data_IF_252586400600
#
_entry.id   IF_252586400600
#
_cell.length_a   1.000
_cell.length_b   1.000
_cell.length_c   1.000
_cell.angle_alpha   90.00
_cell.angle_beta   90.00
_cell.angle_gamma   90.00
#
_symmetry.space_group_name_H-M   'P 1'
#
loop_
_entity.id
_entity.type
_entity.pdbx_description
1 polymer ?
#
# COMPACT_ATOMS: atom_id res chain seq x y z
N UNK A 1 -14.02 25.31 -25.90
CA UNK A 1 -13.94 23.91 -25.45
C UNK A 1 -13.60 24.25 -23.83
N UNK A 2 -15.12 23.55 -23.45
CA UNK A 2 -15.02 23.03 -22.00
C UNK A 2 -14.42 21.68 -21.62
N UNK A 3 -13.73 21.73 -20.75
CA UNK A 3 -13.11 20.36 -20.28
C UNK A 3 -13.99 20.72 -18.42
N UNK A 4 -14.34 19.53 -18.42
CA UNK A 4 -14.80 19.48 -17.18
C UNK A 4 -14.07 19.02 -15.78
N UNK A 5 -13.71 20.26 -15.09
CA UNK A 5 -12.52 19.84 -14.09
C UNK A 5 -12.83 18.15 -13.36
N UNK A 6 -11.73 17.77 -13.09
CA UNK A 6 -11.85 16.78 -12.57
C UNK A 6 -12.17 16.65 -10.81
N UNK A 7 -12.82 15.64 -10.56
CA UNK A 7 -13.30 15.97 -9.07
C UNK A 7 -12.40 15.18 -8.37
N UNK A 8 -11.94 16.00 -7.09
CA UNK A 8 -10.74 15.31 -6.02
C UNK A 8 -11.39 14.16 -5.48
N UNK A 9 -10.21 13.29 -6.17
CA UNK A 9 -10.39 11.61 -6.12
C UNK A 9 -10.05 11.65 -4.14
N UNK A 10 -11.05 11.09 -3.62
CA UNK A 10 -10.75 11.20 -1.77
C UNK A 10 -9.53 10.05 -1.89
N UNK A 11 -8.35 10.06 -1.78
CA UNK A 11 -7.45 9.32 -0.96
C UNK A 11 -8.00 8.11 -0.56
N UNK A 12 -7.89 6.91 -0.89
CA UNK A 12 -8.70 6.02 -0.09
C UNK A 12 -8.01 5.33 0.52
N UNK A 13 -8.00 4.65 1.68
CA UNK A 13 -7.11 3.46 2.59
C UNK A 13 -6.80 2.35 1.82
N UNK A 14 -4.75 1.87 1.74
CA UNK A 14 -5.17 0.53 1.08
C UNK A 14 -5.12 -0.56 1.85
N UNK A 15 -5.63 -0.59 2.81
CA UNK A 15 -5.79 -1.94 3.43
C UNK A 15 -7.53 -2.06 3.73
N UNK A 16 -8.31 -1.17 3.42
CA UNK A 16 -9.73 -1.34 3.33
C UNK A 16 -10.52 -0.56 2.36
N UNK A 17 -9.86 0.28 1.84
CA UNK A 17 -10.96 1.25 0.67
C UNK A 17 -11.44 2.35 1.37
N UNK A 18 -11.63 2.26 2.88
CA UNK A 18 -12.15 3.40 3.48
C UNK A 18 -11.84 4.55 3.43
N UNK A 19 -12.21 6.14 3.39
CA UNK A 19 -11.54 7.36 3.25
C UNK A 19 -10.76 7.35 4.42
N UNK A 20 -9.62 8.16 3.98
CA UNK A 20 -8.05 8.32 4.70
C UNK A 20 -8.58 9.28 5.96
N UNK A 21 -8.44 8.95 7.13
CA UNK A 21 -8.04 9.75 8.50
C UNK A 21 -7.23 10.76 8.16
N UNK A 22 -7.59 12.51 8.95
CA UNK A 22 -5.91 12.94 8.74
C UNK A 22 -4.79 12.63 9.48
N UNK A 23 -5.71 12.28 10.60
CA UNK A 23 -4.65 11.91 11.58
C UNK A 23 -4.14 10.37 11.54
N UNK A 24 -4.33 9.29 10.61
CA UNK A 24 -3.85 8.41 10.38
C UNK A 24 -3.49 8.23 8.79
N UNK A 25 -3.16 9.38 7.80
CA UNK A 25 -2.55 9.31 6.56
C UNK A 25 -1.93 8.08 6.59
N UNK A 26 -1.38 7.49 5.66
CA UNK A 26 -1.99 7.38 4.63
C UNK A 26 -3.19 6.21 4.71
N UNK A 27 -3.59 5.64 6.07
CA UNK A 27 -4.66 4.85 6.37
C UNK A 27 -6.34 5.70 6.72
N UNK A 28 -7.08 4.62 7.05
CA UNK A 28 -8.42 5.14 7.80
C UNK A 28 -8.46 5.38 9.37
N UNK A 29 -7.63 4.63 10.15
CA UNK A 29 -7.39 4.33 11.64
C UNK A 29 -5.86 3.28 11.91
N UNK A 30 -5.54 3.32 13.06
CA UNK A 30 -4.56 2.47 13.52
C UNK A 30 -4.21 1.10 13.50
N UNK A 31 -5.47 0.66 13.78
CA UNK A 31 -5.58 -1.27 13.60
C UNK A 31 -5.47 -1.24 11.82
N UNK A 32 -5.43 -0.28 11.00
CA UNK A 32 -5.13 -0.72 9.51
C UNK A 32 -3.58 -0.30 8.78
N UNK A 33 -3.10 0.66 9.71
CA UNK A 33 -1.53 0.96 9.96
C UNK A 33 -1.03 -0.61 10.77
N UNK A 34 -1.55 -1.46 11.85
CA UNK A 34 -0.92 -2.23 12.46
C UNK A 34 -1.36 -3.81 11.34
N UNK A 35 -2.53 -3.63 11.09
CA UNK A 35 -2.39 -4.65 9.78
C UNK A 35 -1.48 -4.63 8.48
N UNK A 36 -1.02 -3.01 8.35
CA UNK A 36 0.17 -3.10 6.80
C UNK A 36 1.15 -3.91 7.35
N UNK A 37 1.31 -3.06 9.07
CA UNK A 37 3.08 -3.70 9.48
C UNK A 37 2.78 -5.32 9.71
N UNK A 38 2.01 -5.89 9.93
CA UNK A 38 2.17 -7.21 10.19
C UNK A 38 2.30 -8.19 8.69
N UNK A 39 1.48 -7.44 7.28
CA UNK A 39 1.84 -7.88 6.16
C UNK A 39 3.03 -7.51 5.54
N UNK A 40 3.88 -6.46 6.07
CA UNK A 40 5.64 -5.86 6.26
C UNK A 40 6.56 -7.01 6.64
N UNK A 41 6.01 -7.14 8.67
CA UNK A 41 6.88 -8.87 8.75
C UNK A 41 6.53 -9.86 8.39
N UNK A 42 5.40 -10.27 7.70
CA UNK A 42 5.69 -11.68 7.49
C UNK A 42 5.69 -12.03 5.59
N UNK A 43 6.21 -10.61 5.42
CA UNK A 43 6.76 -10.47 3.94
C UNK A 43 6.03 -10.47 2.53
N UNK A 44 4.77 -10.06 3.22
CA UNK A 44 3.90 -9.83 2.29
C UNK A 44 3.80 -9.03 1.49
N UNK A 45 4.66 -8.12 1.12
CA UNK A 45 5.30 -6.96 0.41
C UNK A 45 6.61 -7.31 -0.60
N UNK A 46 6.47 -8.96 -0.91
CA UNK A 46 7.60 -9.09 -1.91
C UNK A 46 7.12 -9.30 -3.56
N UNK A 47 8.01 -8.50 -3.87
CA UNK A 47 7.90 -8.34 -5.70
C UNK A 47 8.76 -9.18 -6.06
N UNK A 48 7.68 -9.97 -7.41
CA UNK A 48 8.39 -11.42 -8.04
C UNK A 48 9.69 -11.13 -8.57
N UNK A 49 11.12 -11.51 -8.50
CA UNK A 49 12.33 -11.27 -8.93
C UNK A 49 12.47 -12.70 -9.92
N UNK A 50 12.91 -12.59 -10.81
CA UNK A 50 13.74 -13.45 -11.57
C UNK A 50 14.51 -14.59 -10.25
N UNK A 51 14.37 -15.67 -11.08
CA UNK A 51 15.65 -17.13 -10.09
C UNK A 51 16.72 -16.03 -9.90
N UNK A 52 17.07 -16.23 -8.93
CA UNK A 52 18.11 -16.37 -8.61
C UNK A 52 19.79 -17.14 -9.04
N UNK A 53 20.17 -16.80 -9.74
CA UNK A 53 21.52 -17.19 -10.52
C UNK A 53 22.12 -17.92 -9.10
N UNK A 54 22.53 -18.97 -9.11
CA UNK A 54 23.01 -19.91 -7.83
C UNK A 54 24.84 -19.90 -8.33
N UNK A 55 25.02 -19.18 -7.33
CA UNK A 55 26.50 -18.75 -7.70
C UNK A 55 27.24 -19.94 -7.50
N UNK A 56 27.99 -20.77 -8.05
CA UNK A 56 28.84 -21.88 -7.39
C UNK A 56 29.81 -22.21 -6.73
N UNK A 57 29.61 -21.02 -5.25
CA UNK A 57 30.51 -21.09 -4.19
C UNK A 57 29.73 -20.57 -3.14
N UNK A 58 29.36 -21.29 -2.89
CA UNK A 58 28.72 -21.52 -1.45
C UNK A 58 28.74 -23.00 -0.55
#
# INVERSE_FOLDING_TARGET
MNTPAARPTQKRCPICGKPRSEAHTPFCSTRCKDRDLVQWLDGGYAIPGRPADEDPED
#
